data_IF_755777261881
#
_entry.id   IF_755777261881
#
_cell.length_a   1.000
_cell.length_b   1.000
_cell.length_c   1.000
_cell.angle_alpha   90.00
_cell.angle_beta   90.00
_cell.angle_gamma   90.00
#
_symmetry.space_group_name_H-M   'P 1'
#
loop_
_entity.id
_entity.type
_entity.pdbx_description
1 polymer ?
#
# COMPACT_ATOMS: atom_id res chain seq x y z
N UNK A 1 15.22 1.40 -3.40
CA UNK A 1 14.76 2.46 -3.78
C UNK A 1 14.67 3.88 -3.13
N UNK A 2 14.52 3.97 -2.00
CA UNK A 2 14.69 4.93 -0.92
C UNK A 2 15.72 4.34 -0.30
N UNK A 3 16.23 5.27 0.87
CA UNK A 3 17.20 4.74 1.65
C UNK A 3 16.77 3.63 2.56
N UNK A 4 15.65 3.92 2.72
CA UNK A 4 15.03 3.02 3.91
C UNK A 4 13.65 2.40 3.42
N UNK A 5 13.24 2.06 2.24
CA UNK A 5 12.35 1.69 1.52
C UNK A 5 12.55 0.61 0.18
N UNK A 6 12.03 -0.69 0.19
CA UNK A 6 12.70 -1.32 -0.48
C UNK A 6 11.51 -2.42 -1.71
N UNK A 7 11.23 -2.20 -2.62
CA UNK A 7 10.37 -2.74 -3.39
C UNK A 7 10.79 -4.48 -3.52
N UNK A 8 9.70 -5.39 -2.84
CA UNK A 8 9.97 -6.45 -2.99
C UNK A 8 8.78 -7.59 -3.60
N UNK A 9 8.26 -6.38 -4.58
CA UNK A 9 7.36 -7.21 -5.40
C UNK A 9 7.45 -7.61 -6.31
N UNK A 10 6.15 -7.70 -7.37
CA UNK A 10 6.17 -8.82 -8.64
C UNK A 10 5.83 -7.10 -9.77
N UNK A 11 5.97 -7.21 -10.96
CA UNK A 11 5.34 -6.82 -12.15
C UNK A 11 4.67 -5.44 -11.59
N UNK A 12 3.48 -6.07 -11.51
CA UNK A 12 1.75 -5.45 -11.66
C UNK A 12 1.87 -5.48 -10.37
N UNK A 13 2.09 -6.26 -9.11
CA UNK A 13 1.61 -5.82 -7.75
C UNK A 13 2.43 -5.56 -6.66
N UNK A 14 2.47 -4.79 -6.35
CA UNK A 14 3.53 -3.87 -5.39
C UNK A 14 3.74 -4.15 -4.13
N UNK A 15 4.65 -4.81 -3.53
CA UNK A 15 5.18 -4.87 -2.25
C UNK A 15 5.81 -4.04 -1.61
N UNK A 16 6.18 -3.64 -0.46
CA UNK A 16 7.23 -2.57 0.07
C UNK A 16 7.74 -2.96 1.37
N UNK A 17 8.94 -2.91 1.65
CA UNK A 17 9.54 -3.29 2.89
C UNK A 17 10.11 -2.17 3.17
N UNK A 18 9.26 -1.45 4.34
CA UNK A 18 10.06 0.24 4.83
C UNK A 18 10.73 -0.37 6.36
N UNK A 19 12.35 -0.61 6.04
CA UNK A 19 13.03 -0.47 7.35
C UNK A 19 13.23 0.64 8.31
N UNK A 20 13.31 0.50 9.67
CA UNK A 20 13.12 1.57 10.50
C UNK A 20 14.73 0.75 11.72
N UNK A 21 14.45 1.72 12.81
CA UNK A 21 15.72 1.44 13.44
C UNK A 21 15.28 -0.22 14.45
N UNK A 22 14.22 -0.29 14.66
CA UNK A 22 13.75 -1.51 15.57
C UNK A 22 13.01 -3.10 14.59
N UNK A 23 13.09 -2.52 13.39
CA UNK A 23 12.65 -3.78 12.26
C UNK A 23 12.12 -3.26 11.13
N UNK A 24 11.33 -3.90 10.56
CA UNK A 24 10.58 -3.66 9.22
C UNK A 24 9.36 -3.85 9.24
N UNK A 25 8.47 -2.74 8.50
CA UNK A 25 6.90 -2.54 8.35
C UNK A 25 6.99 -2.95 6.82
N UNK A 26 6.06 -3.93 6.46
CA UNK A 26 5.87 -4.59 5.27
C UNK A 26 4.22 -4.21 5.23
N UNK A 27 4.79 -3.71 3.94
CA UNK A 27 3.06 -2.92 2.92
C UNK A 27 2.87 -4.14 2.22
N UNK A 28 1.63 -4.70 1.88
CA UNK A 28 1.06 -5.82 1.41
C UNK A 28 2.27 -6.56 1.27
N UNK A 29 1.11 -8.12 0.99
CA UNK A 29 1.89 -9.43 0.49
C UNK A 29 1.88 -10.19 -0.54
N UNK A 30 1.41 -9.53 -1.77
CA UNK A 30 0.77 -10.20 -2.97
C UNK A 30 0.21 -11.54 -2.95
N UNK A 31 0.02 -12.23 -3.87
CA UNK A 31 -0.22 -13.18 -4.33
C UNK A 31 0.42 -14.91 -3.01
N UNK A 32 -0.82 -15.40 -2.85
CA UNK A 32 0.28 -16.82 -2.10
C UNK A 32 1.35 -17.52 -2.64
N UNK A 33 1.19 -17.28 -3.65
CA UNK A 33 1.99 -18.26 -4.81
C UNK A 33 3.43 -17.48 -5.27
N UNK A 34 2.97 -15.75 -5.47
CA UNK A 34 4.37 -15.19 -5.06
C UNK A 34 4.99 -14.68 -3.78
N UNK A 35 4.83 -14.53 -2.41
CA UNK A 35 5.02 -14.49 -1.58
C UNK A 35 6.21 -14.68 -1.05
N UNK A 36 6.81 -16.31 -0.64
CA UNK A 36 7.69 -16.64 -0.41
C UNK A 36 8.94 -16.22 -1.22
N UNK A 37 8.76 -16.07 -2.96
CA UNK A 37 9.93 -16.21 -3.51
C UNK A 37 10.44 -14.37 -3.58
N UNK A 38 9.15 -13.87 -4.03
CA UNK A 38 9.26 -12.49 -4.03
C UNK A 38 9.80 -11.42 -2.76
N UNK A 39 8.77 -11.62 -1.90
CA UNK A 39 9.17 -10.93 -0.49
C UNK A 39 10.27 -11.80 0.41
N UNK A 40 10.38 -12.85 0.51
CA UNK A 40 11.38 -13.53 1.29
C UNK A 40 12.26 -13.58 0.92
N UNK A 41 12.66 -13.95 -0.70
CA UNK A 41 13.13 -14.40 -1.05
C UNK A 41 14.29 -12.74 -1.40
N UNK A 42 13.10 -11.80 -1.93
CA UNK A 42 13.71 -10.53 -2.15
C UNK A 42 14.34 -10.16 -1.51
N UNK A 43 13.61 -10.16 -0.19
CA UNK A 43 14.47 -9.03 1.21
C UNK A 43 15.64 -9.82 1.17
N UNK A 44 15.75 -10.94 1.20
CA UNK A 44 17.37 -11.79 1.44
C UNK A 44 18.39 -10.78 0.36
N UNK A 45 17.93 -11.14 -1.00
CA UNK A 45 18.69 -10.86 -2.17
C UNK A 45 19.11 -9.29 -2.04
N UNK A 46 18.21 -8.62 -0.78
CA UNK A 46 18.67 -7.31 -0.81
C UNK A 46 19.25 -7.22 0.49
N UNK A 47 19.79 -8.10 1.41
CA UNK A 47 20.56 -8.09 3.01
C UNK A 47 19.74 -7.79 3.69
N UNK A 48 18.62 -8.02 3.82
CA UNK A 48 16.95 -7.65 4.76
C UNK A 48 16.71 -9.23 5.08
N UNK A 49 17.02 -9.21 6.70
CA UNK A 49 16.36 -10.40 7.17
C UNK A 49 14.60 -10.33 7.21
N UNK A 50 14.35 -11.09 6.69
CA UNK A 50 12.76 -11.61 6.91
C UNK A 50 12.02 -11.50 7.93
N UNK A 51 12.85 -12.12 9.50
CA UNK A 51 12.06 -12.34 10.87
C UNK A 51 12.31 -10.98 11.44
N UNK A 52 12.85 -9.93 10.75
CA UNK A 52 12.50 -8.73 11.35
C UNK A 52 11.74 -8.21 11.08
N UNK A 53 10.60 -8.39 10.18
CA UNK A 53 9.24 -8.25 9.74
C UNK A 53 8.57 -8.05 11.41
N UNK A 54 7.96 -7.09 11.63
CA UNK A 54 7.56 -7.21 12.80
C UNK A 54 5.78 -6.49 12.40
N UNK A 55 5.38 -5.59 11.69
CA UNK A 55 4.08 -5.33 10.77
C UNK A 55 3.95 -6.13 9.67
N UNK A 56 3.15 -6.51 9.36
CA UNK A 56 2.39 -5.45 7.99
C UNK A 56 1.97 -5.14 7.99
N UNK A 57 1.19 -4.28 7.20
CA UNK A 57 0.06 -3.65 6.56
C UNK A 57 -0.84 -3.94 5.03
N UNK A 58 -2.03 -4.17 5.26
CA UNK A 58 -2.35 -5.06 4.13
C UNK A 58 -3.13 -3.23 3.81
N UNK A 59 -3.01 -3.27 2.37
CA UNK A 59 -4.12 -2.13 1.95
C UNK A 59 -5.46 -2.62 2.12
N UNK A 60 -5.72 -3.88 1.64
CA UNK A 60 -7.06 -4.19 1.40
C UNK A 60 -7.09 -5.60 1.58
N UNK A 61 -8.28 -6.83 1.49
CA UNK A 61 -8.49 -8.48 1.38
C UNK A 61 -8.58 -8.92 0.42
N UNK A 62 -7.73 -8.15 -0.84
CA UNK A 62 -8.19 -9.27 -2.20
C UNK A 62 -7.03 -10.30 -2.01
N UNK A 63 -6.73 -11.07 -2.36
CA UNK A 63 -5.57 -12.18 -2.91
C UNK A 63 -4.27 -11.36 -3.31
N UNK A 64 -4.23 -10.48 -3.99
CA UNK A 64 -3.26 -10.12 -4.60
C UNK A 64 -2.41 -9.02 -3.36
N UNK A 65 -3.10 -9.18 -2.15
CA UNK A 65 -2.31 -7.80 -1.26
C UNK A 65 -2.15 -9.02 -0.06
N UNK A 66 -3.38 -9.62 0.28
CA UNK A 66 -3.49 -10.56 1.72
C UNK A 66 -2.48 -11.58 1.87
N UNK A 67 -2.68 -12.05 0.39
CA UNK A 67 -1.92 -13.70 0.22
C UNK A 67 -1.08 -14.10 0.73
N UNK A 68 0.00 -13.76 1.24
CA UNK A 68 1.27 -14.13 2.64
C UNK A 68 0.85 -13.36 3.33
N UNK A 69 -0.20 -12.90 3.81
CA UNK A 69 -0.17 -12.34 5.20
C UNK A 69 0.07 -13.76 6.48
N UNK A 70 -0.66 -14.39 5.78
CA UNK A 70 -0.38 -15.88 7.16
C UNK A 70 1.04 -16.50 7.21
N UNK A 71 1.97 -16.53 5.85
CA UNK A 71 3.20 -16.73 5.34
C UNK A 71 3.70 -15.81 6.95
N UNK A 72 3.95 -14.79 6.91
CA UNK A 72 4.39 -13.63 7.75
C UNK A 72 3.78 -13.81 9.11
N UNK A 73 2.71 -14.43 9.35
CA UNK A 73 2.46 -14.43 10.55
C UNK A 73 2.71 -15.78 11.31
N UNK A 74 2.60 -16.83 10.57
CA UNK A 74 3.27 -17.76 11.33
C UNK A 74 4.55 -18.35 11.23
N UNK A 75 5.39 -17.79 10.08
CA UNK A 75 6.88 -18.11 9.83
C UNK A 75 7.38 -17.13 10.76
N UNK A 76 7.74 -15.61 10.50
CA UNK A 76 7.95 -14.57 10.93
C UNK A 76 7.23 -13.86 12.30
N UNK A 77 6.36 -14.46 12.59
CA UNK A 77 5.32 -14.02 13.78
C UNK A 77 5.53 -12.83 13.63
N UNK A 78 4.79 -11.54 12.42
CA UNK A 78 4.44 -10.56 12.02
C UNK A 78 3.23 -10.18 12.68
N UNK A 79 2.95 -9.31 12.96
CA UNK A 79 1.64 -8.77 13.30
C UNK A 79 0.99 -8.17 12.13
N UNK A 80 -0.13 -8.18 12.03
CA UNK A 80 -0.97 -8.23 10.38
C UNK A 80 -2.01 -6.75 11.22
N UNK A 81 -1.59 -6.35 10.38
CA UNK A 81 -2.70 -4.76 10.44
C UNK A 81 -3.40 -4.59 8.70
N UNK A 82 -4.86 -4.59 9.08
CA UNK A 82 -5.80 -4.28 8.29
C UNK A 82 -7.15 -3.92 8.94
N UNK A 83 -7.95 -3.20 7.67
CA UNK A 83 -9.17 -2.55 7.77
C UNK A 83 -10.24 -3.77 8.66
N UNK A 84 -11.23 -3.34 9.58
CA UNK A 84 -12.07 -4.24 10.31
C UNK A 84 -13.14 -4.76 9.22
N UNK A 85 -13.66 -4.29 8.36
CA UNK A 85 -14.76 -4.87 7.50
C UNK A 85 -13.78 -6.31 6.47
N UNK A 86 -12.21 -5.72 6.49
CA UNK A 86 -11.87 -6.91 5.48
C UNK A 86 -11.19 -7.49 6.12
N UNK A 87 -10.86 -7.46 7.68
CA UNK A 87 -10.45 -8.81 8.26
C UNK A 87 -11.86 -9.81 8.40
N UNK A 88 -13.18 -9.32 8.45
CA UNK A 88 -14.46 -9.47 8.37
C UNK A 88 -14.85 -10.37 7.18
N UNK A 89 -14.49 -10.03 6.05
CA UNK A 89 -14.38 -10.56 4.94
C UNK A 89 -13.45 -11.88 4.47
N UNK A 90 -12.36 -11.82 4.98
CA UNK A 90 -11.48 -13.17 5.46
C UNK A 90 -12.37 -13.99 6.09
N UNK A 91 -12.34 -13.41 7.46
CA UNK A 91 -13.16 -14.85 8.05
C UNK A 91 -14.54 -15.72 7.45
N UNK A 92 -15.23 -14.43 6.94
CA UNK A 92 -16.22 -15.24 6.02
C UNK A 92 -15.86 -15.98 4.77
N UNK A 93 -15.12 -15.73 4.45
CA UNK A 93 -14.73 -16.36 2.92
C UNK A 93 -14.18 -17.78 3.01
N UNK A 94 -15.31 -18.54 2.57
CA UNK A 94 -14.96 -20.15 2.02
C UNK A 94 -14.13 -20.80 1.28
N UNK A 95 -13.56 -19.45 0.26
CA UNK A 95 -12.58 -20.21 -0.30
C UNK A 95 -11.12 -19.63 -0.75
N UNK A 96 -9.65 -19.89 -1.34
CA UNK A 96 -9.28 -19.49 -1.53
C UNK A 96 -7.56 -19.22 -0.88
N UNK A 97 -7.10 -19.76 0.25
CA UNK A 97 -6.04 -19.50 1.31
C UNK A 97 -5.68 -21.17 1.15
N UNK A 98 -4.79 -21.75 -0.15
CA UNK A 98 -4.14 -22.79 0.39
C UNK A 98 -3.44 -23.31 1.77
N UNK A 99 -2.84 -22.58 1.91
CA UNK A 99 -1.69 -22.33 3.18
C UNK A 99 -2.82 -22.43 4.98
N UNK A 100 -4.34 -22.15 4.38
CA UNK A 100 -5.02 -21.10 5.38
C UNK A 100 -4.83 -20.00 5.49
N UNK A 101 -5.97 -19.16 6.54
CA UNK A 101 -6.45 -17.46 6.34
C UNK A 101 -5.22 -17.15 7.63
N UNK A 102 -4.92 -16.09 7.31
CA UNK A 102 -4.08 -15.02 8.77
C UNK A 102 -5.46 -15.02 9.97
N UNK A 103 -4.70 -14.84 10.87
CA UNK A 103 -5.53 -14.77 11.69
C UNK A 103 -6.00 -13.69 11.91
N UNK A 104 -6.68 -12.66 12.77
CA UNK A 104 -7.07 -11.36 12.90
C UNK A 104 -6.65 -10.90 14.02
N UNK A 105 -5.55 -9.90 13.84
CA UNK A 105 -4.53 -9.30 15.13
C UNK A 105 -5.12 -7.60 14.70
N UNK A 106 -4.21 -6.98 14.42
CA UNK A 106 -4.49 -5.93 14.24
C UNK A 106 -5.76 -5.12 13.68
N UNK A 107 -6.57 -4.67 14.08
CA UNK A 107 -7.80 -3.71 13.35
C UNK A 107 -6.82 -2.24 12.93
N UNK A 108 -6.89 -1.74 12.01
CA UNK A 108 -6.50 -0.38 11.46
C UNK A 108 -7.78 0.59 11.43
N UNK A 109 -7.61 1.41 11.98
CA UNK A 109 -8.51 3.09 12.03
C UNK A 109 -8.13 4.00 11.59
N UNK A 110 -8.61 5.08 10.85
CA UNK A 110 -8.73 5.51 10.32
C UNK A 110 -7.52 7.05 11.39
N UNK A 111 -6.52 7.63 10.57
CA UNK A 111 -5.44 8.58 11.50
C UNK A 111 -4.71 7.74 12.96
N UNK A 112 -4.76 6.08 12.93
CA UNK A 112 -3.55 5.17 13.83
C UNK A 112 -2.98 5.24 13.03
N UNK A 113 -1.70 5.44 14.00
CA UNK A 113 -0.31 5.25 13.50
C UNK A 113 0.23 3.72 13.43
N UNK A 114 0.69 3.27 13.19
CA UNK A 114 2.06 2.21 13.68
C UNK A 114 3.02 2.47 13.16
N UNK A 115 3.65 2.53 14.43
CA UNK A 115 4.95 2.97 14.84
C UNK A 115 5.53 1.89 15.22
N UNK A 116 6.71 1.54 14.99
CA UNK A 116 8.27 0.74 14.56
C UNK A 116 9.42 1.54 14.47
N UNK A 117 10.05 1.43 16.18
CA UNK A 117 11.61 2.39 16.23
C UNK A 117 11.19 4.06 15.67
N UNK A 118 12.04 4.09 14.95
CA UNK A 118 12.10 5.74 14.20
C UNK A 118 10.75 6.30 13.13
N UNK A 119 10.43 5.73 13.09
CA UNK A 119 9.13 5.39 11.63
C UNK A 119 7.49 4.94 12.36
N UNK A 120 6.92 6.19 11.19
CA UNK A 120 5.57 5.58 11.61
C UNK A 120 4.76 5.83 10.19
N UNK A 121 3.89 5.27 9.86
CA UNK A 121 2.93 5.02 9.29
C UNK A 121 1.79 5.37 9.66
N UNK A 122 1.05 6.75 9.50
CA UNK A 122 0.05 6.89 9.48
C UNK A 122 -1.46 6.05 8.30
N UNK A 123 -2.29 5.30 8.93
CA UNK A 123 -3.69 5.04 8.54
C UNK A 123 -4.41 6.01 8.14
N UNK A 124 -5.17 5.95 6.66
CA UNK A 124 -5.78 6.82 6.34
C UNK A 124 -6.91 5.66 5.57
N UNK A 125 -8.50 4.93 6.45
CA UNK A 125 -9.55 4.72 5.91
C UNK A 125 -10.20 5.36 4.44
N UNK A 126 -9.99 4.30 3.83
CA UNK A 126 -10.39 4.89 2.26
C UNK A 126 -11.45 3.79 1.45
N UNK A 127 -12.34 3.33 2.10
CA UNK A 127 -12.95 2.47 1.74
C UNK A 127 -13.64 2.96 0.12
N UNK A 128 -14.58 1.94 -0.15
CA UNK A 128 -14.50 1.75 -1.94
C UNK A 128 -14.16 0.95 -2.96
N UNK A 129 -12.96 0.50 -2.69
CA UNK A 129 -12.06 -0.41 -3.42
C UNK A 129 -12.44 -1.59 -2.84
N UNK A 130 -12.34 -1.83 -1.95
CA UNK A 130 -13.03 -2.89 -0.42
C UNK A 130 -13.57 -1.72 0.51
N UNK A 131 -14.76 -2.44 1.21
CA UNK A 131 -14.79 -1.63 2.49
C UNK A 131 -13.78 -1.79 3.90
N UNK A 132 -13.02 -2.27 3.60
CA UNK A 132 -12.00 -2.14 4.36
C UNK A 132 -10.50 -1.53 4.04
N UNK A 133 -10.70 -0.77 3.08
CA UNK A 133 -9.32 -0.07 2.30
C UNK A 133 -8.42 0.60 3.32
N UNK A 134 -7.27 0.14 3.39
CA UNK A 134 -6.42 1.24 4.20
C UNK A 134 -5.32 1.87 2.88
N UNK A 135 -5.69 3.25 2.91
CA UNK A 135 -4.46 3.95 2.35
C UNK A 135 -3.38 4.69 3.45
N UNK A 136 -2.31 5.08 3.23
CA UNK A 136 -0.80 5.72 4.18
C UNK A 136 -0.29 6.98 3.71
N UNK A 137 -0.32 7.50 4.88
CA UNK A 137 0.95 8.30 4.50
C UNK A 137 2.13 8.05 5.55
N UNK A 138 3.18 8.27 5.40
CA UNK A 138 4.72 8.05 6.15
C UNK A 138 5.87 8.09 4.96
N UNK A 139 7.14 8.84 6.38
CA UNK A 139 8.20 8.97 5.06
C UNK A 139 9.09 8.53 5.10
N UNK A 140 9.92 8.46 3.73
CA UNK A 140 10.65 7.59 3.45
C UNK A 140 12.43 8.40 3.37
N UNK A 141 13.43 8.58 3.12
CA UNK A 141 14.59 9.01 3.25
C UNK A 141 15.68 9.06 1.49
N UNK A 142 15.63 9.74 1.16
CA UNK A 142 16.69 10.23 -0.36
C UNK A 142 18.15 10.68 0.40
N UNK A 143 18.91 10.13 0.23
CA UNK A 143 20.37 10.98 0.63
C UNK A 143 20.01 11.14 1.91
N UNK A 144 19.48 10.72 2.97
CA UNK A 144 19.28 11.01 4.58
C UNK A 144 18.13 12.50 4.23
N UNK A 145 17.58 12.55 3.21
CA UNK A 145 16.62 13.73 2.96
C UNK A 145 15.02 13.19 3.09
N UNK A 146 14.50 13.73 4.30
CA UNK A 146 13.17 12.86 4.42
C UNK A 146 12.48 13.84 3.00
N UNK A 147 10.79 12.75 2.78
CA UNK A 147 10.13 13.11 1.66
C UNK A 147 8.37 12.16 2.25
N UNK A 148 7.40 12.72 1.99
CA UNK A 148 6.94 12.38 2.90
C UNK A 148 5.85 11.47 1.11
N UNK A 149 5.32 10.52 1.59
CA UNK A 149 4.69 9.41 0.67
C UNK A 149 3.46 9.18 1.03
N UNK A 150 2.22 9.79 0.09
CA UNK A 150 1.07 9.13 -0.17
C UNK A 150 0.43 7.80 -0.88
N UNK A 151 0.45 6.82 0.13
CA UNK A 151 0.40 5.69 -0.66
C UNK A 151 -1.13 5.38 -0.52
N UNK A 152 -1.55 5.22 -2.03
CA UNK A 152 -3.21 4.93 -2.19
C UNK A 152 -3.14 3.21 -2.67
N UNK A 153 -3.97 3.19 -1.59
CA UNK A 153 -4.66 1.57 -1.20
C UNK A 153 -5.77 0.55 -2.03
N UNK A 154 -6.37 1.33 -2.16
CA UNK A 154 -7.55 1.21 -3.51
C UNK A 154 -7.24 1.85 -4.37
N UNK A 155 -6.49 1.46 -5.56
CA UNK A 155 -6.21 2.24 -6.77
C UNK A 155 -7.49 1.81 -8.12
N UNK A 156 -7.67 0.77 -8.14
CA UNK A 156 -9.27 0.65 -9.20
C UNK A 156 -10.84 0.95 -8.57
N UNK A 157 -11.84 0.81 -9.32
CA UNK A 157 -13.06 0.78 -9.10
C UNK A 157 -13.86 -0.74 -9.60
N UNK A 158 -12.99 -1.69 -9.98
CA UNK A 158 -13.81 -3.65 -9.73
C UNK A 158 -14.58 -3.61 -8.73
N UNK A 159 -14.92 -3.27 -8.48
CA UNK A 159 -15.95 -3.54 -7.19
C UNK A 159 -17.44 -3.30 -8.12
N UNK A 160 -18.87 -3.68 -6.99
CA UNK A 160 -19.80 -3.41 -7.70
C UNK A 160 -20.18 -2.42 -8.22
N UNK A 161 -20.84 -2.26 -9.46
CA UNK A 161 -21.21 -1.22 -10.22
C UNK A 161 -22.77 -0.52 -9.80
N UNK A 162 -22.45 -0.20 -8.40
CA UNK A 162 -24.02 0.63 -8.04
C UNK A 162 -23.35 1.99 -7.95
N UNK A 163 -24.00 3.55 -7.59
CA UNK A 163 -24.23 4.45 -7.15
C UNK A 163 -23.64 4.76 -5.30
N UNK A 164 -23.88 3.60 -4.48
CA UNK A 164 -23.28 3.68 -2.89
C UNK A 164 -22.04 3.84 -3.38
N UNK A 165 -21.38 2.83 -4.27
CA UNK A 165 -19.88 2.73 -4.06
C UNK A 165 -18.91 3.30 -4.63
N UNK A 166 -19.77 3.69 -5.69
CA UNK A 166 -18.67 5.09 -6.46
C UNK A 166 -19.16 6.01 -5.52
N UNK A 167 -19.97 6.67 -4.90
CA UNK A 167 -20.00 7.64 -4.06
C UNK A 167 -18.88 7.36 -2.50
N UNK A 168 -19.04 5.85 -2.17
CA UNK A 168 -17.85 6.02 -1.02
C UNK A 168 -16.16 6.36 -1.95
N UNK A 169 -16.40 5.34 -3.08
CA UNK A 169 -14.87 5.62 -3.61
C UNK A 169 -14.60 6.94 -3.79
N UNK A 170 -15.57 7.69 -3.82
CA UNK A 170 -15.19 9.34 -4.40
C UNK A 170 -14.96 10.40 -3.43
N UNK A 171 -15.53 9.65 -2.13
CA UNK A 171 -15.37 10.42 -0.75
C UNK A 171 -13.84 10.11 -0.68
N UNK A 172 -13.62 8.52 -0.43
CA UNK A 172 -12.24 8.22 0.16
C UNK A 172 -10.93 8.75 -1.01
N UNK A 173 -11.51 9.30 -2.41
CA UNK A 173 -10.39 9.84 -2.96
C UNK A 173 -9.59 11.33 -2.92
N UNK A 174 -11.22 11.98 -2.13
CA UNK A 174 -10.94 13.29 -1.82
C UNK A 174 -10.52 13.29 -0.63
N UNK A 175 -10.32 12.64 0.59
CA UNK A 175 -9.78 12.42 2.07
C UNK A 175 -8.35 12.46 1.64
N UNK A 176 -8.43 11.18 1.04
CA UNK A 176 -6.49 10.87 0.51
C UNK A 176 -6.35 11.67 0.32
N UNK A 177 -6.54 12.84 -0.77
CA UNK A 177 -6.01 13.77 -1.19
C UNK A 177 -5.47 15.09 -0.23
N UNK A 178 -6.81 15.34 0.70
CA UNK A 178 -6.42 15.95 1.80
C UNK A 178 -5.57 15.74 3.07
N UNK A 179 -5.54 14.34 3.06
CA UNK A 179 -4.70 13.79 4.00
C UNK A 179 -3.39 14.25 3.55
N UNK A 180 -2.87 13.83 2.10
CA UNK A 180 -2.16 14.29 1.27
C UNK A 180 -1.48 15.68 1.19
N UNK A 181 -2.28 16.29 1.26
CA UNK A 181 -2.15 17.43 1.40
C UNK A 181 -1.65 17.80 2.51
N UNK A 182 -2.30 17.62 3.35
CA UNK A 182 -2.09 18.13 4.77
C UNK A 182 -0.62 17.54 5.30
N UNK A 183 -0.28 16.56 4.68
CA UNK A 183 1.06 16.02 5.13
C UNK A 183 2.23 16.60 4.24
N UNK A 184 1.85 17.45 3.32
CA UNK A 184 2.88 18.02 2.12
C UNK A 184 3.40 17.07 1.12
N UNK A 185 2.56 15.95 1.26
CA UNK A 185 3.07 14.42 0.02
C UNK A 185 3.41 15.09 -0.84
N UNK A 186 4.46 14.32 -1.50
CA UNK A 186 5.52 15.06 -2.95
C UNK A 186 5.91 13.23 -3.13
N UNK A 187 5.48 12.82 -2.84
CA UNK A 187 5.76 11.30 -3.50
C UNK A 187 4.02 10.61 -3.57
N UNK A 188 4.14 9.80 -4.58
CA UNK A 188 3.36 9.05 -4.91
C UNK A 188 3.38 7.50 -4.50
N UNK A 189 2.61 6.52 -4.39
CA UNK A 189 2.97 5.13 -4.53
C UNK A 189 1.55 4.65 -4.79
N UNK A 190 1.18 2.89 -4.69
CA UNK A 190 0.03 2.66 -4.79
C UNK A 190 0.39 1.24 -4.99
N UNK A 191 -0.50 0.62 -4.59
CA UNK A 191 -0.75 -1.02 -4.45
C UNK A 191 -0.31 -1.72 -5.40
N UNK A 192 -0.82 -1.25 -6.76
CA UNK A 192 -0.40 -1.57 -7.95
C UNK A 192 0.79 -1.03 -8.88
N UNK A 193 1.53 -1.64 -9.45
CA UNK A 193 2.71 -1.01 -9.91
C UNK A 193 2.70 0.12 -11.04
N UNK A 194 1.40 -0.17 -12.24
CA UNK A 194 0.91 0.31 -13.27
C UNK A 194 -0.03 1.76 -12.73
N UNK A 195 -0.26 2.17 -11.50
CA UNK A 195 -0.98 3.17 -11.12
C UNK A 195 -0.25 4.28 -10.65
N UNK A 196 1.45 3.92 -10.32
CA UNK A 196 2.28 4.69 -10.36
C UNK A 196 3.49 4.38 -10.35
N UNK A 197 3.70 3.89 -12.22
CA UNK A 197 4.60 3.84 -13.17
C UNK A 197 5.96 2.71 -11.99
N UNK A 198 5.89 1.93 -11.37
CA UNK A 198 6.72 1.70 -10.58
C UNK A 198 8.27 0.77 -10.97
N UNK A 199 7.48 -0.15 -11.86
CA UNK A 199 8.39 -0.57 -13.10
C UNK A 199 9.42 0.10 -13.63
N UNK A 200 9.11 1.13 -14.07
CA UNK A 200 9.48 2.14 -15.04
C UNK A 200 10.61 3.10 -14.20
N UNK A 201 10.32 3.96 -12.72
CA UNK A 201 10.75 4.51 -11.92
C UNK A 201 11.44 3.92 -11.55
N UNK A 202 11.87 2.29 -11.41
CA UNK A 202 12.49 1.38 -10.43
C UNK A 202 14.06 1.69 -11.55
N UNK A 203 13.81 1.23 -12.59
CA UNK A 203 14.50 1.32 -13.99
C UNK A 203 15.74 3.11 -14.21
N UNK A 204 14.86 3.51 -13.79
CA UNK A 204 15.01 4.82 -13.70
C UNK A 204 16.22 5.37 -12.27
N UNK A 205 15.53 4.62 -11.13
CA UNK A 205 16.44 4.61 -10.41
C UNK A 205 17.93 3.94 -10.51
N UNK A 206 17.99 2.61 -11.21
CA UNK A 206 19.28 2.10 -11.26
C UNK A 206 20.27 3.07 -12.05
N UNK A 207 19.50 3.56 -13.01
CA UNK A 207 20.77 4.75 -13.97
C UNK A 207 20.35 6.37 -13.06
N UNK A 208 19.92 6.23 -12.61
CA UNK A 208 19.99 7.83 -11.84
C UNK A 208 21.94 8.50 -11.47
N UNK A 209 21.60 9.56 -11.68
CA UNK A 209 23.17 9.79 -11.08
C UNK A 209 23.06 10.89 -9.91
N UNK A 210 23.90 10.94 -9.12
CA UNK A 210 23.95 12.01 -7.86
C UNK A 210 23.70 13.15 -8.79
N UNK A 211 22.64 13.88 -7.54
CA UNK A 211 22.37 15.15 -7.89
C UNK A 211 21.02 15.13 -8.89
N UNK A 212 20.93 13.93 -9.36
CA UNK A 212 19.56 14.11 -10.34
C UNK A 212 18.15 14.04 -8.86
N UNK A 213 16.67 14.28 -9.33
CA UNK A 213 15.81 14.32 -8.50
C UNK A 213 15.34 12.91 -8.77
N UNK A 214 14.91 12.30 -7.50
CA UNK A 214 14.27 11.12 -7.33
C UNK A 214 13.21 10.80 -8.23
N UNK A 215 13.39 9.43 -8.83
CA UNK A 215 12.07 9.23 -9.75
C UNK A 215 10.51 9.42 -9.47
N UNK A 216 10.73 9.21 -7.73
CA UNK A 216 9.10 9.08 -7.07
C UNK A 216 8.80 10.72 -6.91
N UNK A 217 9.89 11.41 -6.62
CA UNK A 217 9.51 12.60 -6.14
C UNK A 217 8.69 13.41 -7.28
N UNK A 218 7.16 13.45 -7.05
CA UNK A 218 6.47 13.93 -8.33
C UNK A 218 6.28 15.46 -7.78
N UNK A 219 6.37 15.95 -7.01
CA UNK A 219 5.90 16.81 -6.42
C UNK A 219 4.07 17.10 -5.58
N UNK A 220 4.06 18.13 -5.25
CA UNK A 220 2.78 18.11 -4.20
C UNK A 220 1.55 18.26 -5.39
N UNK A 221 1.40 19.22 -6.27
CA UNK A 221 0.71 19.37 -7.62
C UNK A 221 0.22 18.17 -8.05
N UNK A 222 1.35 17.18 -8.34
CA UNK A 222 1.16 15.96 -9.15
C UNK A 222 0.93 14.90 -8.03
N UNK A 223 0.78 14.96 -7.12
CA UNK A 223 -0.15 14.14 -6.30
C UNK A 223 -1.24 14.35 -5.78
N UNK A 224 -1.56 16.01 -5.81
CA UNK A 224 -2.80 16.45 -5.79
C UNK A 224 -3.69 16.01 -7.08
N UNK A 225 -3.20 16.13 -8.34
CA UNK A 225 -3.79 15.82 -9.45
C UNK A 225 -4.03 14.30 -9.86
N UNK A 226 -2.90 13.82 -9.49
CA UNK A 226 -3.39 11.98 -9.17
C UNK A 226 -4.67 11.37 -8.16
N UNK A 227 -4.59 11.98 -7.54
CA UNK A 227 -6.29 12.03 -6.88
C UNK A 227 -7.34 12.49 -6.92
N UNK A 228 -7.25 13.67 -7.64
CA UNK A 228 -8.47 14.52 -8.95
C UNK A 228 -8.87 13.82 -10.14
N UNK A 229 -7.35 12.89 -10.69
CA UNK A 229 -8.31 12.32 -11.53
C UNK A 229 -8.88 11.03 -11.24
N UNK A 230 -8.62 10.65 -10.59
CA UNK A 230 -9.22 9.28 -9.91
C UNK A 230 -10.40 9.61 -9.27
N UNK A 231 -10.58 10.74 -8.77
CA UNK A 231 -12.19 11.11 -8.12
C UNK A 231 -12.44 10.97 -9.54
N UNK A 232 -12.46 11.96 -10.66
CA UNK A 232 -12.96 12.74 -11.75
C UNK A 232 -13.24 11.26 -12.68
N UNK A 233 -12.24 10.28 -13.06
CA UNK A 233 -13.04 8.97 -13.63
C UNK A 233 -13.72 8.11 -13.12
N UNK A 234 -13.93 8.47 -11.68
CA UNK A 234 -15.09 7.82 -10.76
C UNK A 234 -16.17 8.19 -10.83
N UNK A 235 -16.61 9.90 -10.90
CA UNK A 235 -17.37 10.33 -11.52
C UNK A 235 -18.08 9.85 -12.68
N UNK A 236 -17.32 10.29 -14.12
CA UNK A 236 -17.90 9.84 -14.88
C UNK A 236 -18.26 8.29 -15.37
N UNK A 237 -17.81 7.14 -14.27
CA UNK A 237 -18.17 5.83 -14.48
C UNK A 237 -19.48 5.78 -13.55
N UNK A 238 -19.41 6.61 -12.46
CA UNK A 238 -20.64 6.66 -11.57
C UNK A 238 -21.80 7.02 -12.83
N UNK A 239 -21.77 8.47 -13.49
CA UNK A 239 -22.78 8.99 -14.25
C UNK A 239 -23.48 8.28 -15.11
N UNK A 240 -22.61 7.21 -15.59
CA UNK A 240 -23.08 5.93 -16.69
C UNK A 240 -24.06 4.91 -16.32
N UNK A 241 -23.98 4.91 -14.54
CA UNK A 241 -24.95 3.97 -14.18
C UNK A 241 -26.44 4.54 -13.92
N UNK A 242 -27.02 5.75 -14.05
CA UNK A 242 -27.72 6.63 -14.06
C UNK A 242 -28.33 7.26 -15.75
N UNK A 243 -28.21 6.93 -16.84
CA UNK A 243 -28.34 6.64 -18.25
C UNK A 243 -28.98 5.59 -18.88
#
# INVERSE_FOLDING_TARGET
MFDNLYFVGTKIHSSWALTTSDGIILIDTLYEYASDEAIVGGMKKLGLDPANVKYVIISHAHGDHVGGAKLMQDRFKSRIVMGAPDWESIERSQNQYPNGKPKRDIVGMDGQKITLGDTSVTLVTTPGHTPGTLSMIFDVKDNGRPLTVAYNGGTAFNFVNDVPHFDTYIGSQKKMAEAAARANATVLMTNHSEFDNAVTKIRLMAARKPGEPHPYTIGREAVQRYFKVTEECAQVARLKLGS
#
